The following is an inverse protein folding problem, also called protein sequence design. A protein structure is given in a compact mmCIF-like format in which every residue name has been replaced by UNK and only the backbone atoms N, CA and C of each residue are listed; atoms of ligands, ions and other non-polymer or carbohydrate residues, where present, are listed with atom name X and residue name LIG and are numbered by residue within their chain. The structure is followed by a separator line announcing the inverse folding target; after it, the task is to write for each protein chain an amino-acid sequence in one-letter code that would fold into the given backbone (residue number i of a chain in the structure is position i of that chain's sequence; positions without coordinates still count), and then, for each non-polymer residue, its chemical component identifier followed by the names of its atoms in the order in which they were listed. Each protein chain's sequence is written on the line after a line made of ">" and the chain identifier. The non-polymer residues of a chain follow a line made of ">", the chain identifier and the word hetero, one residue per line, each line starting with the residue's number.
data_IF_505234933598
#
_entry.id   IF_505234933598
#
_cell.length_a   1.000
_cell.length_b   1.000
_cell.length_c   1.000
_cell.angle_alpha   90.00
_cell.angle_beta   90.00
_cell.angle_gamma   90.00
#
_symmetry.space_group_name_H-M   'P 1'
#
loop_
_entity.id
_entity.type
_entity.pdbx_description
1 polymer ?
#
# COMPACT_ATOMS: atom_id res chain seq x y z
N UNK A 1 -4.83 0.01 -16.28
CA UNK A 1 -6.18 -0.33 -15.55
C UNK A 1 -5.57 0.21 -14.18
N UNK A 2 -6.87 0.43 -13.21
CA UNK A 2 -6.40 1.08 -11.66
C UNK A 2 -7.06 -0.32 -10.77
N UNK A 3 -6.60 -0.96 -10.07
CA UNK A 3 -7.09 -1.49 -9.21
C UNK A 3 -6.90 -1.22 -7.65
N UNK A 4 -7.79 -1.78 -7.25
CA UNK A 4 -7.90 -1.00 -5.55
C UNK A 4 -7.94 -2.18 -4.46
N UNK A 5 -7.30 -2.34 -3.52
CA UNK A 5 -7.40 -3.51 -2.57
C UNK A 5 -7.50 -2.92 -1.04
N UNK A 6 -8.27 -3.37 -0.15
CA UNK A 6 -8.06 -3.23 1.40
C UNK A 6 -7.27 -3.91 1.81
N UNK A 7 -6.89 -3.60 3.37
CA UNK A 7 -6.17 -4.86 3.89
C UNK A 7 -6.37 -4.61 5.97
N UNK A 8 -6.65 -5.13 6.31
CA UNK A 8 -6.27 -5.08 8.05
C UNK A 8 -5.30 -6.71 8.41
N UNK A 9 -5.95 -7.53 8.24
CA UNK A 9 -4.92 -8.52 8.11
C UNK A 9 -4.83 -9.06 7.01
N UNK A 10 -6.05 -9.65 6.77
CA UNK A 10 -5.97 -10.59 4.75
C UNK A 10 -6.09 -8.93 4.31
N UNK A 11 -5.69 -9.21 2.49
CA UNK A 11 -6.16 -8.60 1.51
C UNK A 11 -7.30 -8.46 0.92
N UNK A 12 -8.24 -7.93 0.18
CA UNK A 12 -9.38 -8.17 -0.92
C UNK A 12 -9.16 -7.06 -1.53
N UNK A 13 -9.55 -7.55 -2.56
CA UNK A 13 -9.49 -6.71 -3.86
C UNK A 13 -11.06 -5.52 -3.56
N UNK A 14 -11.59 -4.50 -3.68
CA UNK A 14 -12.24 -3.67 -3.77
C UNK A 14 -12.57 -3.11 -5.14
N UNK A 15 -11.54 -2.75 -5.83
CA UNK A 15 -11.64 -2.22 -7.35
C UNK A 15 -13.35 -2.24 -7.72
N UNK A 16 -14.19 -3.53 -7.66
CA UNK A 16 -15.78 -3.34 -8.50
C UNK A 16 -16.24 -2.49 -7.41
N UNK A 17 -16.55 -2.18 -6.03
CA UNK A 17 -17.01 -1.42 -4.90
C UNK A 17 -17.13 -0.27 -5.39
N UNK A 18 -15.82 0.58 -5.66
CA UNK A 18 -15.08 1.51 -5.85
C UNK A 18 -15.84 2.43 -7.51
N UNK A 19 -15.88 0.96 -8.46
CA UNK A 19 -16.47 1.05 -9.89
C UNK A 19 -18.22 1.38 -9.68
N UNK A 20 -18.77 0.69 -8.73
CA UNK A 20 -20.48 0.80 -9.10
C UNK A 20 -20.96 1.96 -8.20
N UNK A 21 -19.87 1.82 -6.84
CA UNK A 21 -20.54 3.27 -6.01
C UNK A 21 -19.63 4.35 -5.88
N UNK A 22 -20.50 5.65 -5.53
CA UNK A 22 -20.04 6.99 -4.97
C UNK A 22 -19.05 6.26 -4.12
N UNK A 23 -17.79 7.38 -3.86
CA UNK A 23 -16.72 6.90 -2.77
C UNK A 23 -17.54 6.82 -1.73
N UNK A 24 -18.36 8.01 -1.33
CA UNK A 24 -18.74 7.51 0.22
C UNK A 24 -18.97 6.46 0.55
N UNK A 25 -20.24 5.71 -0.02
CA UNK A 25 -20.77 4.66 0.17
C UNK A 25 -19.72 3.10 -0.31
N UNK A 26 -18.74 3.03 -1.40
CA UNK A 26 -17.31 2.79 -0.96
C UNK A 26 -16.84 2.39 -0.28
N UNK A 27 -16.28 3.72 0.34
CA UNK A 27 -15.56 3.56 1.98
C UNK A 27 -16.38 3.29 3.23
N UNK A 28 -17.73 3.70 3.06
CA UNK A 28 -18.55 2.51 3.97
C UNK A 28 -18.26 1.68 4.36
N UNK A 29 -18.91 0.71 2.48
CA UNK A 29 -18.82 -0.27 2.84
C UNK A 29 -17.62 -1.52 2.61
N UNK A 30 -16.91 -0.83 2.14
CA UNK A 30 -14.80 -1.24 2.47
C UNK A 30 -14.70 -1.68 4.06
N UNK A 31 -15.09 -0.39 4.50
CA UNK A 31 -15.07 -0.39 6.24
C UNK A 31 -15.60 -1.28 6.89
N UNK A 32 -16.46 -1.94 6.71
CA UNK A 32 -17.88 -2.59 6.98
C UNK A 32 -17.40 -4.22 6.67
N UNK A 33 -17.02 -4.08 5.52
CA UNK A 33 -16.75 -5.67 4.82
C UNK A 33 -15.04 -6.31 5.40
N UNK A 34 -14.38 -5.22 5.28
CA UNK A 34 -12.89 -5.52 5.60
C UNK A 34 -12.18 -4.85 6.55
N UNK A 35 -12.86 -3.53 7.65
CA UNK A 35 -11.72 -2.96 8.69
C UNK A 35 -11.68 -3.48 9.92
N UNK A 36 -12.22 -5.07 10.40
CA UNK A 36 -12.44 -5.27 11.58
C UNK A 36 -11.20 -6.15 11.36
N UNK A 37 -9.98 -5.66 12.15
CA UNK A 37 -8.98 -6.85 12.50
C UNK A 37 -7.59 -5.65 13.34
N UNK A 38 -6.75 -6.17 13.32
CA UNK A 38 -5.04 -6.11 13.94
C UNK A 38 -5.04 -5.79 12.14
N UNK A 39 -3.76 -5.13 11.78
CA UNK A 39 -2.89 -4.79 10.79
C UNK A 39 -1.83 -6.01 10.80
N UNK A 40 -1.70 -6.92 9.67
CA UNK A 40 -0.61 -7.91 9.26
C UNK A 40 -0.08 -7.42 8.00
N UNK A 41 0.84 -6.28 7.59
CA UNK A 41 1.32 -6.10 6.35
C UNK A 41 1.75 -7.28 5.82
N UNK A 42 2.16 -8.72 6.85
CA UNK A 42 3.31 -9.94 5.76
C UNK A 42 2.29 -10.81 5.07
N UNK A 43 1.01 -10.58 5.70
CA UNK A 43 -0.13 -11.64 5.37
C UNK A 43 -0.75 -10.97 4.28
N UNK A 44 -0.81 -9.45 4.38
CA UNK A 44 -1.37 -8.67 2.77
C UNK A 44 -0.56 -8.76 1.83
N UNK A 45 0.96 -8.64 2.00
CA UNK A 45 1.78 -8.82 0.70
C UNK A 45 1.34 -10.24 0.66
N UNK A 46 1.50 -11.60 0.89
CA UNK A 46 1.40 -12.67 0.76
C UNK A 46 -0.16 -12.63 -0.20
N UNK A 47 -1.10 -12.44 0.26
CA UNK A 47 -2.68 -12.28 -0.21
C UNK A 47 -2.34 -11.12 -2.11
N UNK A 48 -1.73 -10.30 -1.34
CA UNK A 48 -1.32 -9.54 -2.95
C UNK A 48 -1.25 -10.06 -3.87
N UNK A 49 0.49 -10.75 -3.90
CA UNK A 49 1.29 -11.45 -4.38
C UNK A 49 0.67 -12.96 -5.02
N UNK A 50 -0.29 -13.22 -4.71
CA UNK A 50 -1.44 -14.10 -4.76
C UNK A 50 -2.53 -13.55 -5.86
N UNK A 51 -2.36 -12.49 -5.80
CA UNK A 51 -3.88 -12.00 -6.59
C UNK A 51 -3.02 -11.65 -7.72
N UNK A 52 -1.72 -11.23 -7.42
CA UNK A 52 -1.66 -9.60 -8.90
C UNK A 52 -0.19 -10.09 -9.51
N UNK A 53 0.72 -11.10 -8.76
CA UNK A 53 2.19 -11.24 -9.53
C UNK A 53 2.03 -11.17 -10.87
N UNK A 54 1.08 -12.47 -11.39
CA UNK A 54 1.70 -12.52 -12.75
C UNK A 54 1.39 -11.52 -14.07
N UNK A 55 0.32 -10.45 -12.97
CA UNK A 55 0.01 -9.57 -13.81
C UNK A 55 0.98 -8.09 -13.76
N UNK A 56 1.70 -8.53 -12.81
CA UNK A 56 2.74 -7.27 -12.49
C UNK A 56 3.65 -7.23 -13.41
N UNK A 57 4.35 -6.35 -13.90
CA UNK A 57 5.67 -5.69 -14.96
C UNK A 57 6.24 -4.69 -14.76
N UNK A 58 7.39 -4.71 -15.75
CA UNK A 58 8.47 -3.31 -15.56
C UNK A 58 7.04 -1.96 -15.79
N UNK A 59 5.45 -1.99 -16.60
CA UNK A 59 4.93 -1.25 -16.40
C UNK A 59 4.10 -0.51 -15.06
N UNK A 60 4.05 -1.67 -14.55
CA UNK A 60 3.09 -1.70 -12.96
C UNK A 60 4.06 -0.66 -12.00
N UNK A 61 2.90 0.17 -11.61
CA UNK A 61 3.25 0.86 -10.41
C UNK A 61 2.24 0.16 -9.01
N UNK A 62 3.15 0.02 -7.85
CA UNK A 62 1.97 -0.25 -6.89
C UNK A 62 2.39 1.21 -5.94
N UNK A 63 1.62 1.04 -5.37
CA UNK A 63 1.34 2.68 -4.48
C UNK A 63 0.80 1.89 -2.96
N UNK A 64 1.25 1.81 -1.89
CA UNK A 64 1.10 1.18 -0.46
C UNK A 64 0.34 2.63 0.32
N UNK A 65 -0.73 2.55 0.87
CA UNK A 65 -0.95 3.61 1.51
C UNK A 65 -1.16 2.99 2.83
N UNK A 66 -0.25 3.23 3.65
CA UNK A 66 -0.08 2.29 5.75
C UNK A 66 0.83 3.07 6.13
N UNK A 67 0.77 3.38 7.38
CA UNK A 67 1.27 3.44 8.51
C UNK A 67 2.93 2.42 8.53
N UNK A 68 2.87 1.10 7.83
CA UNK A 68 4.12 0.26 8.37
C UNK A 68 3.71 -0.34 10.07
N UNK A 69 2.08 -0.27 10.84
CA UNK A 69 2.38 -0.90 12.11
C UNK A 69 2.03 -2.09 11.91
N UNK A 70 2.83 -2.92 12.13
CA UNK A 70 2.57 -4.52 11.80
C UNK A 70 2.01 -5.51 13.18
N UNK A 71 1.92 -4.82 14.49
CA UNK A 71 1.73 -5.40 15.61
C UNK A 71 2.56 -6.73 15.69
N UNK A 72 3.96 -6.99 15.55
CA UNK A 72 5.06 -7.79 15.76
C UNK A 72 4.69 -9.10 15.01
N UNK A 73 3.95 -8.79 14.19
CA UNK A 73 3.42 -10.10 13.16
C UNK A 73 4.71 -10.25 12.48
N UNK A 74 5.21 -11.46 11.24
CA UNK A 74 6.06 -11.48 10.57
C UNK A 74 5.93 -10.49 9.79
N UNK A 75 7.01 -9.96 9.18
CA UNK A 75 7.62 -8.88 8.08
C UNK A 75 7.10 -9.26 6.64
N UNK A 76 7.56 -10.35 6.38
CA UNK A 76 7.38 -11.09 5.39
C UNK A 76 7.89 -9.92 4.03
N UNK A 77 9.49 -9.31 4.25
CA UNK A 77 9.50 -8.18 3.38
C UNK A 77 10.14 -8.94 2.20
N UNK A 78 10.64 -10.13 2.03
CA UNK A 78 10.58 -10.96 1.17
C UNK A 78 9.66 -10.71 -0.51
N UNK A 79 8.83 -11.27 0.18
CA UNK A 79 7.16 -10.90 -0.58
C UNK A 79 7.63 -9.50 -1.34
N UNK A 80 7.47 -8.33 -0.43
CA UNK A 80 7.56 -7.25 -1.50
C UNK A 80 8.77 -7.08 -2.38
N UNK A 81 10.07 -7.81 -2.03
CA UNK A 81 11.21 -7.86 -2.56
C UNK A 81 11.28 -8.08 -4.11
N UNK A 82 10.32 -9.72 -4.38
CA UNK A 82 9.50 -9.91 -5.29
C UNK A 82 8.85 -8.73 -6.14
N UNK A 83 7.61 -8.55 -4.99
CA UNK A 83 7.03 -7.27 -6.13
C UNK A 83 8.05 -5.89 -6.44
N UNK A 84 8.89 -5.50 -6.06
CA UNK A 84 10.05 -4.71 -5.68
C UNK A 84 10.46 -4.78 -6.71
N UNK A 85 11.15 -5.94 -7.44
CA UNK A 85 12.19 -6.38 -8.33
C UNK A 85 11.39 -6.72 -9.82
N UNK A 86 9.79 -6.79 -9.73
CA UNK A 86 9.13 -6.96 -11.26
C UNK A 86 8.47 -5.99 -11.44
N UNK A 87 8.18 -4.77 -10.55
CA UNK A 87 6.98 -3.45 -10.70
C UNK A 87 8.12 -2.65 -11.71
N UNK A 88 7.41 -1.99 -12.03
CA UNK A 88 8.17 -0.76 -12.46
C UNK A 88 8.66 0.43 -11.39
N UNK A 89 7.39 0.48 -10.42
CA UNK A 89 7.88 1.61 -9.27
C UNK A 89 6.88 1.03 -8.11
N UNK A 90 7.19 1.10 -6.62
CA UNK A 90 7.02 0.46 -5.73
C UNK A 90 6.66 2.18 -5.18
N UNK A 91 5.96 2.62 -4.42
CA UNK A 91 5.67 4.16 -3.56
C UNK A 91 4.81 3.57 -2.23
N UNK A 92 5.51 3.67 -1.44
CA UNK A 92 4.59 4.09 0.06
C UNK A 92 4.69 5.09 0.49
N UNK A 93 2.97 5.70 0.95
CA UNK A 93 2.85 6.81 1.20
C UNK A 93 2.42 6.65 2.76
N UNK A 94 3.05 7.13 3.81
CA UNK A 94 2.94 7.31 5.20
C UNK A 94 2.28 7.77 5.74
N UNK A 95 0.88 7.80 6.17
CA UNK A 95 0.63 8.87 7.56
C UNK A 95 1.09 9.39 8.43
N UNK A 96 2.24 8.48 9.36
CA UNK A 96 3.09 9.22 10.11
C UNK A 96 4.17 9.68 9.94
N UNK A 97 4.88 10.82 10.89
CA UNK A 97 5.56 11.26 10.46
C UNK A 97 7.34 10.67 10.80
N UNK A 98 8.15 10.86 10.11
CA UNK A 98 9.40 10.25 9.92
C UNK A 98 9.83 9.85 11.32
N UNK A 99 9.60 10.74 12.29
CA UNK A 99 10.50 10.66 13.45
C UNK A 99 9.43 9.12 13.82
N UNK A 100 8.28 8.74 13.86
CA UNK A 100 7.42 7.49 14.67
C UNK A 100 8.13 6.41 13.55
N UNK A 101 8.57 6.39 12.47
CA UNK A 101 9.21 5.02 11.65
C UNK A 101 9.97 4.30 12.16
N UNK A 102 10.70 5.12 13.31
CA UNK A 102 11.64 4.17 14.10
C UNK A 102 11.35 3.35 15.17
N UNK A 103 9.74 3.35 16.01
CA UNK A 103 9.12 3.18 17.07
C UNK A 103 7.69 2.35 17.09
N UNK A 104 7.74 1.79 18.47
CA UNK A 104 6.80 0.97 18.31
C UNK A 104 7.53 -0.64 17.25
N UNK A 105 5.88 -0.87 17.18
CA UNK A 105 6.23 -2.10 15.93
C UNK A 105 6.10 -1.78 14.34
N UNK A 106 6.44 -0.14 14.45
CA UNK A 106 6.78 0.38 13.06
C UNK A 106 7.94 -0.51 11.99
N UNK A 107 7.73 -1.10 10.79
CA UNK A 107 8.18 -2.07 10.30
C UNK A 107 8.59 -1.12 8.82
N UNK A 108 8.80 0.12 8.78
CA UNK A 108 9.19 0.96 7.52
C UNK A 108 10.32 0.84 7.87
N UNK A 109 11.17 1.00 8.15
CA UNK A 109 12.70 0.31 8.05
C UNK A 109 13.24 -0.71 6.92
N UNK A 110 12.05 -1.67 7.33
CA UNK A 110 12.62 -3.12 6.84
C UNK A 110 11.64 -2.72 4.94
N UNK A 111 10.24 -2.53 5.16
CA UNK A 111 9.75 -2.24 4.27
C UNK A 111 10.65 -1.09 3.21
N UNK A 112 10.82 -0.18 3.94
CA UNK A 112 11.38 0.99 2.84
C UNK A 112 12.65 0.63 1.60
N UNK A 113 13.22 -0.27 2.05
CA UNK A 113 14.52 -1.14 1.00
C UNK A 113 14.28 -1.76 -0.17
N UNK A 114 12.64 -2.17 0.12
CA UNK A 114 12.04 -2.63 -1.28
C UNK A 114 10.59 -1.53 -1.48
N UNK A 115 11.36 -0.54 -1.73
CA UNK A 115 10.75 0.89 -2.09
C UNK A 115 11.29 1.69 -3.14
N UNK A 116 10.66 2.45 -4.52
CA UNK A 116 11.63 3.16 -4.96
C UNK A 116 11.17 4.76 -4.73
N UNK A 117 10.48 4.96 -3.60
CA UNK A 117 9.89 5.99 -3.12
C UNK A 117 8.66 5.35 -1.57
N UNK A 118 9.82 6.38 -0.59
CA UNK A 118 9.05 6.11 0.87
C UNK A 118 8.61 7.85 0.80
N UNK A 119 7.39 8.13 1.13
CA UNK A 119 7.08 9.72 1.64
C UNK A 119 5.49 9.87 2.41
N UNK A 120 6.16 10.72 3.55
CA UNK A 120 4.83 11.18 4.59
C UNK A 120 3.84 12.05 3.60
N UNK A 121 2.72 11.39 3.75
CA UNK A 121 1.88 11.59 3.56
C UNK A 121 0.35 11.54 4.30
N UNK A 122 0.19 13.04 5.21
CA UNK A 122 -0.66 12.84 6.24
C UNK A 122 -1.67 14.24 5.70
N UNK A 123 -1.72 14.90 4.26
CA UNK A 123 -2.46 15.83 3.90
C UNK A 123 -2.76 15.33 2.57
N UNK A 124 -3.93 16.34 2.11
CA UNK A 124 -3.92 16.63 0.67
C UNK A 124 -3.23 17.31 -0.02
N UNK A 125 -2.42 18.03 0.31
CA UNK A 125 -1.58 18.95 -0.32
C UNK A 125 -0.28 17.76 -0.31
N UNK A 126 0.17 17.21 0.01
CA UNK A 126 1.17 16.01 0.68
C UNK A 126 1.04 14.61 -0.90
N UNK A 127 -0.20 14.59 -1.16
CA UNK A 127 -0.62 13.60 -2.02
C UNK A 127 -0.73 14.38 -3.12
N UNK A 128 -1.48 15.36 -3.60
CA UNK A 128 -1.36 16.51 -4.52
C UNK A 128 0.55 16.28 -4.95
N UNK A 129 1.25 16.57 -4.32
CA UNK A 129 2.23 17.29 -4.47
C UNK A 129 3.37 15.69 -4.97
N UNK A 130 2.86 15.01 -4.62
CA UNK A 130 3.54 13.75 -5.11
C UNK A 130 3.15 12.87 -6.33
N UNK A 131 1.78 13.23 -6.48
CA UNK A 131 1.18 12.87 -7.88
C UNK A 131 1.95 13.65 -8.86
N UNK A 132 2.09 15.37 -8.57
CA UNK A 132 2.76 16.06 -9.62
C UNK A 132 4.27 15.13 -9.97
N UNK A 133 5.02 14.81 -8.78
CA UNK A 133 6.03 14.82 -9.24
C UNK A 133 6.18 13.28 -9.83
N UNK A 134 5.26 12.11 -9.61
CA UNK A 134 5.10 11.00 -10.43
C UNK A 134 4.62 11.22 -11.55
N UNK A 135 4.18 12.56 -11.79
CA UNK A 135 3.58 12.61 -13.63
C UNK A 135 4.94 12.98 -13.99
N UNK A 136 5.62 14.27 -13.54
CA UNK A 136 6.68 14.57 -14.08
C UNK A 136 7.94 13.50 -14.48
N UNK A 137 8.25 12.71 -13.76
CA UNK A 137 9.09 11.71 -13.78
C UNK A 137 8.48 10.49 -15.37
N UNK A 138 7.31 10.42 -15.75
CA UNK A 138 6.27 9.93 -16.25
C UNK A 138 6.63 10.09 -17.91
N UNK A 139 6.49 11.52 -18.32
CA UNK A 139 7.46 12.20 -19.19
C UNK A 139 9.08 11.79 -19.63
#
# INVERSE_FOLDING_TARGET
>A
NVRAFAFSGNMFEVTQIFKEKTLEKAVEQTLDDYGFGSTDYGQAFQDFKDICFDEIDNRTTIMILGDARNNNNPNREEVLEELYNRARQVIWLNPEDKSHWRSGDSEMRNYAVYCHMVEVCNSLNHLERIVNRLLQRAG
#
